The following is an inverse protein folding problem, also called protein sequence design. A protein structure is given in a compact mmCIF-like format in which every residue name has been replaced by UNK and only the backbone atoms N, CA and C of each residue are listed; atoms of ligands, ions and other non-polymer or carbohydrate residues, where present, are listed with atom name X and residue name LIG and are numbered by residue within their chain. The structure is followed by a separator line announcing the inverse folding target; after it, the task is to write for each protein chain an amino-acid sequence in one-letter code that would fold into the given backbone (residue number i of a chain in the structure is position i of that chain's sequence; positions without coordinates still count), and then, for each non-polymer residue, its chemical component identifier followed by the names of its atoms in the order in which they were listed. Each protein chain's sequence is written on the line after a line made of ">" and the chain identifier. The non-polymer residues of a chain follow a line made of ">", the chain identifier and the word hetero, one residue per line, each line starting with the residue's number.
data_IF_207848341663
#
_entry.id   IF_207848341663
#
_cell.length_a   1.000
_cell.length_b   1.000
_cell.length_c   1.000
_cell.angle_alpha   90.00
_cell.angle_beta   90.00
_cell.angle_gamma   90.00
#
_symmetry.space_group_name_H-M   'P 1'
#
loop_
_entity.id
_entity.type
_entity.pdbx_description
1 polymer ?
#
# COMPACT_ATOMS: atom_id res chain seq x y z
N UNK A 1 9.15 20.54 -30.63
CA UNK A 1 8.29 19.81 -29.95
C UNK A 1 7.40 20.11 -28.99
N UNK A 2 7.23 21.16 -28.20
CA UNK A 2 6.07 22.13 -28.01
C UNK A 2 5.23 22.39 -29.23
N UNK A 3 5.35 22.79 -30.03
CA UNK A 3 4.25 22.52 -31.19
C UNK A 3 3.69 21.39 -31.51
N UNK A 4 4.28 19.97 -31.96
CA UNK A 4 3.69 19.03 -32.04
C UNK A 4 2.37 18.45 -30.91
N UNK A 5 3.02 18.38 -29.64
CA UNK A 5 2.51 18.39 -28.89
C UNK A 5 1.15 19.12 -28.89
N UNK A 6 1.23 20.58 -29.04
CA UNK A 6 0.47 21.30 -29.02
C UNK A 6 -1.05 20.75 -29.90
N UNK A 7 -0.04 20.48 -31.29
CA UNK A 7 -1.20 19.57 -31.89
C UNK A 7 -1.60 18.23 -31.67
N UNK A 8 -1.19 17.41 -31.68
CA UNK A 8 -1.66 16.19 -30.74
C UNK A 8 -2.79 16.60 -29.75
N UNK A 9 -2.97 17.49 -28.70
CA UNK A 9 -3.53 18.07 -27.97
C UNK A 9 -4.53 18.64 -28.60
N UNK A 10 -4.67 19.34 -29.84
CA UNK A 10 -5.77 19.95 -30.19
C UNK A 10 -6.81 18.44 -31.21
N UNK A 11 -6.48 17.96 -31.38
CA UNK A 11 -6.88 16.67 -32.44
C UNK A 11 -7.78 15.56 -30.88
N UNK A 12 -6.77 15.89 -30.29
CA UNK A 12 -7.24 14.87 -29.19
C UNK A 12 -8.88 14.41 -28.57
N UNK A 13 -9.08 13.33 -28.72
CA UNK A 13 -10.46 13.11 -28.52
C UNK A 13 -10.46 12.45 -27.01
N UNK A 14 -11.01 13.24 -26.05
CA UNK A 14 -10.64 13.43 -24.11
C UNK A 14 -11.90 12.06 -23.87
N UNK A 15 -13.10 11.49 -24.41
CA UNK A 15 -13.54 10.75 -24.20
C UNK A 15 -12.67 9.04 -24.14
N UNK A 16 -12.11 9.01 -25.55
CA UNK A 16 -11.31 7.81 -25.77
C UNK A 16 -10.10 7.65 -25.10
N UNK A 17 -9.16 9.16 -24.66
CA UNK A 17 -8.34 9.22 -23.21
C UNK A 17 -9.28 9.27 -21.98
N UNK A 18 -10.66 9.05 -21.79
CA UNK A 18 -11.08 8.57 -20.43
C UNK A 18 -11.21 7.46 -20.42
N UNK A 19 -11.75 6.71 -21.32
CA UNK A 19 -12.05 5.14 -21.98
C UNK A 19 -10.72 4.26 -21.35
N UNK A 20 -9.49 5.04 -22.30
CA UNK A 20 -8.30 4.46 -21.71
C UNK A 20 -7.82 4.33 -20.56
N UNK A 21 -8.17 5.26 -19.69
CA UNK A 21 -7.72 5.35 -18.44
C UNK A 21 -8.05 4.49 -17.24
N UNK A 22 -10.02 4.69 -17.58
CA UNK A 22 -11.02 3.34 -17.08
C UNK A 22 -10.56 2.18 -17.12
N UNK A 23 -9.80 1.57 -18.48
CA UNK A 23 -9.74 0.27 -18.98
C UNK A 23 -7.68 -0.08 -17.99
N UNK A 24 -7.32 1.06 -17.56
CA UNK A 24 -5.63 0.92 -17.18
C UNK A 24 -6.16 1.04 -15.71
N UNK A 25 -6.76 1.50 -14.81
CA UNK A 25 -6.70 2.55 -13.84
C UNK A 25 -7.75 1.78 -12.93
N UNK A 26 -7.81 2.00 -11.30
CA UNK A 26 -9.25 1.70 -10.81
C UNK A 26 -9.98 3.01 -11.11
N UNK A 27 -11.28 3.26 -11.00
CA UNK A 27 -12.18 4.22 -11.47
C UNK A 27 -12.12 5.52 -10.72
N UNK A 28 -11.92 5.21 -9.40
CA UNK A 28 -11.65 6.48 -8.17
C UNK A 28 -10.01 7.06 -9.28
N UNK A 29 -9.34 6.40 -9.68
CA UNK A 29 -7.90 7.30 -10.07
C UNK A 29 -7.78 7.60 -11.44
N UNK A 30 -8.50 6.80 -12.07
CA UNK A 30 -8.93 7.39 -13.90
C UNK A 30 -9.48 8.88 -13.57
N UNK A 31 -11.01 8.76 -12.99
CA UNK A 31 -11.64 10.01 -12.80
C UNK A 31 -10.44 11.36 -12.21
N UNK A 32 -9.55 10.83 -11.27
CA UNK A 32 -8.57 12.18 -10.97
C UNK A 32 -7.79 12.33 -12.14
N UNK A 33 -6.95 11.44 -12.24
CA UNK A 33 -5.94 11.48 -13.16
C UNK A 33 -6.97 12.40 -14.72
N UNK A 34 -7.93 11.79 -15.10
CA UNK A 34 -8.63 12.58 -16.07
C UNK A 34 -8.94 14.11 -16.06
N UNK A 35 -9.43 14.54 -14.97
CA UNK A 35 -9.42 15.75 -14.05
C UNK A 35 -8.33 16.93 -14.38
N UNK A 36 -7.36 16.15 -13.72
CA UNK A 36 -6.05 16.76 -13.55
C UNK A 36 -5.51 17.21 -15.07
N UNK A 37 -5.43 15.99 -15.97
CA UNK A 37 -4.87 15.70 -17.08
C UNK A 37 -5.73 16.96 -17.73
N UNK A 38 -6.94 16.73 -18.19
CA UNK A 38 -7.95 18.06 -18.65
C UNK A 38 -7.39 19.19 -18.44
N UNK A 39 -7.33 19.73 -17.03
CA UNK A 39 -7.63 21.06 -16.73
C UNK A 39 -6.53 21.67 -16.41
N UNK A 40 -4.81 20.61 -16.97
CA UNK A 40 -3.93 20.98 -16.16
C UNK A 40 -2.62 20.85 -17.75
N UNK A 41 -3.04 20.36 -18.72
CA UNK A 41 -2.42 19.95 -19.96
C UNK A 41 -1.44 20.71 -20.51
N UNK A 42 -1.88 21.86 -20.31
CA UNK A 42 -1.26 22.90 -21.13
C UNK A 42 0.37 23.34 -19.97
N UNK A 43 0.43 22.71 -18.99
CA UNK A 43 1.80 22.82 -18.15
C UNK A 43 2.79 21.75 -18.36
N UNK A 44 2.14 21.10 -19.64
CA UNK A 44 3.77 20.43 -19.54
C UNK A 44 4.78 21.17 -20.82
N UNK A 45 5.82 20.44 -20.36
CA UNK A 45 6.89 21.47 -20.48
C UNK A 45 7.08 22.80 -20.78
N UNK A 46 6.31 23.48 -19.64
CA UNK A 46 6.44 24.34 -19.65
C UNK A 46 6.98 24.80 -17.91
N UNK A 47 7.31 26.52 -18.03
CA UNK A 47 8.19 27.17 -16.76
C UNK A 47 6.95 27.14 -15.65
N UNK A 48 5.93 27.06 -16.14
CA UNK A 48 5.06 27.07 -15.00
C UNK A 48 5.27 26.20 -13.69
N UNK A 49 4.94 24.95 -14.72
CA UNK A 49 5.10 23.63 -13.56
C UNK A 49 6.30 23.68 -13.05
N UNK A 50 7.35 24.18 -13.28
CA UNK A 50 8.86 24.55 -12.87
C UNK A 50 8.87 25.16 -11.18
N UNK A 51 8.10 26.39 -11.85
CA UNK A 51 8.18 27.07 -10.80
C UNK A 51 6.72 27.01 -9.56
N UNK A 52 5.82 25.88 -9.89
CA UNK A 52 4.79 25.39 -9.25
C UNK A 52 5.80 24.80 -7.79
N UNK A 53 5.21 25.40 -6.36
CA UNK A 53 5.56 25.08 -5.29
C UNK A 53 5.55 23.30 -5.03
N UNK A 54 6.61 22.49 -4.58
CA UNK A 54 6.43 20.97 -4.65
C UNK A 54 4.90 21.18 -3.22
N UNK A 55 4.14 20.37 -3.57
CA UNK A 55 2.61 20.09 -3.10
C UNK A 55 1.92 18.67 -3.85
N UNK A 56 0.69 18.68 -3.16
CA UNK A 56 0.24 17.39 -3.27
C UNK A 56 -0.76 17.67 -4.59
N UNK A 57 -1.32 19.18 -4.79
CA UNK A 57 -1.49 19.22 -6.24
C UNK A 57 -0.96 19.54 -7.08
N UNK A 58 0.82 19.67 -6.93
CA UNK A 58 1.75 19.69 -7.73
C UNK A 58 1.72 17.86 -8.72
N UNK A 59 2.20 16.87 -7.44
CA UNK A 59 2.02 15.77 -8.09
C UNK A 59 0.82 15.10 -9.05
N UNK A 60 -0.49 15.62 -8.47
CA UNK A 60 -1.27 14.63 -8.89
C UNK A 60 -1.71 15.72 -10.22
N UNK A 61 -1.43 16.78 -10.66
CA UNK A 61 -1.10 17.40 -11.86
C UNK A 61 -0.03 16.38 -13.21
N UNK A 62 0.91 16.36 -12.05
CA UNK A 62 2.31 15.75 -12.83
C UNK A 62 1.89 13.99 -13.15
N UNK A 63 0.64 13.77 -12.03
CA UNK A 63 0.79 12.30 -12.54
C UNK A 63 -0.53 12.33 -14.04
N UNK A 64 -1.10 13.40 -13.93
CA UNK A 64 -2.55 13.81 -15.33
C UNK A 64 -1.65 14.14 -16.43
N UNK A 65 -0.77 14.82 -16.10
CA UNK A 65 0.39 15.25 -17.53
C UNK A 65 1.12 13.47 -17.95
N UNK A 66 1.89 13.31 -17.16
CA UNK A 66 2.39 11.83 -17.76
C UNK A 66 1.47 10.39 -17.98
N UNK A 67 0.21 10.76 -17.17
CA UNK A 67 -0.97 9.68 -18.27
C UNK A 67 -1.21 10.07 -19.63
N UNK A 68 -1.24 11.67 -19.73
CA UNK A 68 -1.72 12.05 -20.90
C UNK A 68 -0.97 11.98 -21.96
N UNK A 69 0.60 12.26 -21.52
CA UNK A 69 1.38 12.15 -22.77
C UNK A 69 1.51 10.68 -23.32
N UNK A 70 1.68 9.58 -22.32
CA UNK A 70 1.51 8.34 -22.79
C UNK A 70 0.29 7.95 -23.30
N UNK A 71 -0.94 8.24 -23.29
CA UNK A 71 -1.65 7.79 -24.32
C UNK A 71 -1.66 8.59 -25.93
N UNK A 72 -1.29 10.11 -25.43
CA UNK A 72 -0.62 10.50 -26.65
C UNK A 72 0.57 9.57 -27.58
N UNK A 73 1.37 9.17 -26.80
CA UNK A 73 2.21 8.40 -27.34
C UNK A 73 1.85 7.24 -28.00
N UNK A 74 0.91 6.50 -27.71
CA UNK A 74 0.25 4.85 -27.96
C UNK A 74 -1.01 5.61 -29.68
N UNK A 75 -1.06 6.85 -29.42
CA UNK A 75 -2.37 7.00 -30.19
C UNK A 75 -1.47 7.83 -31.69
N UNK A 76 -0.15 8.58 -31.22
CA UNK A 76 0.48 9.27 -32.23
C UNK A 76 1.82 8.72 -32.94
N UNK A 77 2.09 7.30 -32.18
CA UNK A 77 3.45 6.94 -32.37
C UNK A 77 4.43 7.79 -31.73
N UNK A 78 4.31 8.67 -30.80
CA UNK A 78 5.36 9.83 -30.42
C UNK A 78 5.97 8.95 -29.25
N UNK A 79 7.06 10.00 -28.74
CA UNK A 79 7.80 9.94 -27.64
C UNK A 79 7.94 10.71 -26.32
N UNK A 80 6.38 11.88 -26.13
CA UNK A 80 6.16 12.37 -25.43
C UNK A 80 6.23 12.34 -23.88
N UNK A 81 5.83 11.08 -23.46
CA UNK A 81 6.16 10.54 -21.78
C UNK A 81 7.53 10.50 -21.46
N UNK A 82 7.94 9.79 -22.14
CA UNK A 82 9.89 9.71 -22.25
C UNK A 82 10.68 10.89 -22.12
N UNK A 83 9.94 11.61 -23.18
CA UNK A 83 10.62 13.27 -23.10
C UNK A 83 10.10 14.71 -21.89
N UNK A 84 9.02 13.71 -21.33
CA UNK A 84 8.87 14.65 -20.42
C UNK A 84 9.70 14.12 -18.80
N UNK A 85 9.45 12.26 -19.49
CA UNK A 85 10.56 12.25 -17.57
C UNK A 85 12.00 12.80 -17.83
N UNK A 86 12.52 12.83 -18.73
CA UNK A 86 13.92 13.39 -19.08
C UNK A 86 13.46 14.80 -18.98
N UNK A 87 12.71 15.65 -19.69
CA UNK A 87 12.74 17.00 -19.10
C UNK A 87 12.47 17.53 -17.46
N UNK A 88 12.01 16.71 -16.84
CA UNK A 88 11.63 16.45 -15.24
C UNK A 88 12.45 16.53 -14.48
N UNK A 89 13.05 15.61 -14.85
CA UNK A 89 15.09 14.89 -14.50
C UNK A 89 16.14 16.52 -14.90
N UNK A 90 16.00 16.74 -15.61
CA UNK A 90 16.80 17.91 -15.83
C UNK A 90 15.98 19.44 -15.15
N UNK A 91 15.13 19.56 -15.16
CA UNK A 91 14.74 20.54 -13.68
C UNK A 91 14.30 20.22 -12.71
N UNK A 92 15.19 18.98 -12.34
CA UNK A 92 15.36 18.26 -11.02
C UNK A 92 13.59 18.28 -10.16
N UNK A 93 12.70 18.20 -11.00
CA UNK A 93 11.27 18.06 -10.43
C UNK A 93 10.80 16.53 -9.73
N UNK A 94 10.65 16.82 -8.78
CA UNK A 94 10.32 15.45 -8.15
C UNK A 94 8.74 14.67 -8.08
N UNK A 95 9.11 13.58 -8.32
CA UNK A 95 7.36 12.97 -8.09
C UNK A 95 6.76 12.53 -6.67
N UNK A 96 7.64 12.72 -5.61
CA UNK A 96 6.86 12.71 -4.19
C UNK A 96 7.42 13.97 -3.58
N UNK A 97 7.08 14.58 -2.57
CA UNK A 97 7.48 15.15 -1.86
C UNK A 97 8.28 14.60 -0.61
N UNK A 98 10.01 15.06 -0.66
CA UNK A 98 10.48 14.22 0.05
C UNK A 98 10.18 14.92 1.67
N UNK A 99 9.52 13.98 1.96
CA UNK A 99 9.30 13.93 3.51
C UNK A 99 10.22 12.81 4.13
N UNK A 100 11.47 13.43 4.04
CA UNK A 100 12.26 12.09 4.73
C UNK A 100 12.11 11.60 6.55
N UNK A 101 10.79 10.72 6.24
CA UNK A 101 10.72 10.88 7.20
C UNK A 101 11.82 9.40 8.04
N UNK A 102 13.02 10.16 8.78
CA UNK A 102 13.96 9.52 9.23
C UNK A 102 13.22 8.28 10.10
N UNK A 103 13.75 7.20 9.48
CA UNK A 103 13.04 5.43 9.40
C UNK A 103 13.43 5.18 10.99
N UNK A 104 14.67 5.46 11.88
CA UNK A 104 15.39 5.35 12.64
C UNK A 104 14.93 6.61 13.77
N UNK A 105 14.41 7.52 13.52
CA UNK A 105 13.67 8.48 14.41
C UNK A 105 12.33 7.76 14.83
N UNK A 106 11.42 7.53 13.37
CA UNK A 106 10.22 6.97 13.61
C UNK A 106 10.23 5.55 14.47
N UNK A 107 11.41 4.66 14.38
CA UNK A 107 10.95 3.78 15.44
C UNK A 107 11.96 3.51 16.40
N UNK A 108 12.39 4.67 16.75
CA UNK A 108 12.92 4.89 18.23
C UNK A 108 11.76 5.51 18.67
N UNK A 109 10.96 6.50 18.05
CA UNK A 109 9.40 7.09 18.76
C UNK A 109 8.59 6.73 19.10
N UNK A 110 8.12 5.19 18.17
CA UNK A 110 6.55 4.61 18.23
C UNK A 110 7.78 2.93 18.37
N UNK A 111 7.50 3.05 20.15
CA UNK A 111 6.92 1.67 20.96
C UNK A 111 5.71 0.64 20.51
N UNK A 112 5.97 -0.49 20.54
CA UNK A 112 4.78 -1.29 20.28
C UNK A 112 3.99 -1.06 21.75
N UNK A 113 4.06 -0.84 22.72
CA UNK A 113 3.69 -0.42 23.65
C UNK A 113 2.48 0.72 23.79
N UNK A 114 2.98 2.14 23.35
CA UNK A 114 2.27 2.93 22.96
C UNK A 114 1.33 2.88 22.20
N UNK A 115 1.85 1.76 21.10
CA UNK A 115 0.79 1.31 20.12
C UNK A 115 -0.67 1.28 20.47
N UNK A 116 0.12 -0.50 21.30
CA UNK A 116 -1.23 -1.46 21.51
C UNK A 116 -1.86 -0.59 22.92
N UNK A 117 -1.21 0.78 23.54
CA UNK A 117 -2.04 1.78 24.52
C UNK A 117 -3.21 2.45 23.70
N UNK A 118 -2.23 3.34 22.65
CA UNK A 118 -3.88 3.50 21.48
C UNK A 118 -4.30 2.74 21.17
N UNK A 119 -4.26 1.63 20.34
CA UNK A 119 -5.37 0.19 19.88
C UNK A 119 -6.37 0.23 21.02
N UNK A 120 -6.16 0.00 22.47
CA UNK A 120 -6.78 -0.31 23.30
C UNK A 120 -7.75 0.45 23.67
N UNK A 121 -8.10 1.67 23.32
CA UNK A 121 -8.80 2.77 23.27
C UNK A 121 -9.62 2.80 22.17
N UNK A 122 -9.53 2.16 20.88
CA UNK A 122 -10.33 2.37 19.87
C UNK A 122 -11.60 1.05 20.26
N UNK A 123 -12.62 1.14 19.70
CA UNK A 123 -14.08 0.83 19.32
C UNK A 123 -13.58 -0.76 19.29
N UNK A 124 -14.36 -1.62 19.84
CA UNK A 124 -13.96 -2.90 19.98
C UNK A 124 -13.66 -3.69 18.64
N UNK A 125 -14.78 -3.63 17.50
CA UNK A 125 -14.58 -4.15 16.43
C UNK A 125 -13.46 -3.95 15.64
N UNK A 126 -12.87 -2.61 15.72
CA UNK A 126 -11.51 -1.64 15.28
C UNK A 126 -10.53 -1.68 15.95
N UNK A 127 -10.66 -2.53 17.42
CA UNK A 127 -9.67 -2.72 18.14
C UNK A 127 -9.39 -4.69 17.52
N UNK A 128 -10.32 -5.02 17.69
CA UNK A 128 -9.84 -6.61 17.38
C UNK A 128 -9.38 -6.98 15.71
N UNK A 129 -9.68 -5.69 14.78
CA UNK A 129 -8.99 -5.26 13.58
C UNK A 129 -7.82 -4.72 13.41
N UNK A 130 -7.33 -3.72 14.41
CA UNK A 130 -5.73 -3.41 14.78
C UNK A 130 -4.89 -4.41 15.23
N UNK A 131 -5.25 -5.26 16.13
CA UNK A 131 -4.59 -6.39 16.81
C UNK A 131 -4.34 -7.18 15.93
N UNK A 132 -5.13 -7.71 14.81
CA UNK A 132 -5.18 -9.15 13.79
C UNK A 132 -4.47 -8.01 12.92
N UNK A 133 -4.03 -6.85 12.31
CA UNK A 133 -3.28 -6.24 11.20
C UNK A 133 -1.94 -6.54 12.07
N UNK A 134 -1.60 -6.29 13.46
CA UNK A 134 -0.49 -5.97 13.95
C UNK A 134 0.37 -7.32 14.07
N UNK A 135 -0.51 -8.56 14.17
CA UNK A 135 -0.11 -9.76 14.52
C UNK A 135 -0.09 -10.79 13.61
N UNK A 136 -0.87 -10.57 12.28
CA UNK A 136 -0.46 -11.13 11.05
C UNK A 136 -0.06 -10.88 10.42
N UNK A 137 0.65 -9.15 10.46
CA UNK A 137 1.54 -8.54 9.65
C UNK A 137 1.08 -8.26 8.35
N UNK A 138 0.02 -8.54 7.79
CA UNK A 138 -0.76 -8.11 6.68
C UNK A 138 -1.12 -6.93 5.71
N UNK A 139 -1.33 -6.68 4.59
CA UNK A 139 -0.79 -5.09 4.18
C UNK A 139 -2.94 -4.92 4.64
N UNK A 140 -3.09 -3.54 4.95
CA UNK A 140 -4.45 -2.93 5.21
C UNK A 140 -5.03 -3.81 4.49
N UNK A 141 -5.47 -3.89 3.18
CA UNK A 141 -6.45 -4.37 1.80
C UNK A 141 -6.34 -5.92 2.00
N UNK A 142 -4.97 -6.76 2.20
CA UNK A 142 -4.86 -8.03 2.40
C UNK A 142 -5.67 -8.53 3.76
N UNK A 143 -5.47 -7.49 4.91
CA UNK A 143 -5.92 -7.99 6.07
C UNK A 143 -7.04 -8.02 6.28
N UNK A 144 -8.04 -6.59 5.36
CA UNK A 144 -9.16 -6.48 5.97
C UNK A 144 -10.21 -8.04 4.92
N UNK A 145 -9.90 -8.21 3.63
CA UNK A 145 -9.72 -9.94 3.14
C UNK A 145 -9.50 -10.47 3.89
N UNK A 146 -8.71 -11.06 4.31
CA UNK A 146 -8.27 -12.10 5.31
C UNK A 146 -9.74 -12.16 6.51
N UNK A 147 -9.50 -11.01 7.36
CA UNK A 147 -10.50 -10.60 8.37
C UNK A 147 -12.02 -11.14 8.14
N UNK A 148 -12.41 -10.50 7.06
CA UNK A 148 -13.69 -10.75 6.52
C UNK A 148 -14.33 -11.89 6.13
N UNK A 149 -13.15 -12.59 5.85
CA UNK A 149 -13.48 -14.08 5.24
C UNK A 149 -12.33 -15.02 6.15
N UNK A 150 -12.41 -14.67 6.97
CA UNK A 150 -11.18 -15.66 8.17
C UNK A 150 -11.65 -16.70 8.69
N UNK A 151 -13.05 -17.42 8.95
CA UNK A 151 -13.79 -19.06 8.66
C UNK A 151 -12.91 -19.46 7.80
N UNK A 152 -13.04 -19.17 6.65
CA UNK A 152 -12.66 -19.65 5.33
C UNK A 152 -11.26 -19.83 4.76
N UNK A 153 -10.66 -19.21 5.68
CA UNK A 153 -9.00 -18.53 5.31
C UNK A 153 -8.11 -19.17 6.04
N UNK A 154 -8.63 -19.31 7.53
CA UNK A 154 -7.84 -20.07 8.85
C UNK A 154 -7.73 -21.54 8.91
N UNK A 155 -6.75 -22.02 9.27
CA UNK A 155 -6.91 -23.44 9.79
C UNK A 155 -5.85 -23.57 10.53
N UNK A 156 -6.50 -24.29 11.97
CA UNK A 156 -5.77 -24.58 13.12
C UNK A 156 -4.96 -23.22 13.43
N UNK A 157 -4.92 -22.06 13.29
CA UNK A 157 -4.35 -20.99 13.68
C UNK A 157 -3.07 -20.17 12.71
N UNK A 158 -3.43 -20.87 11.22
CA UNK A 158 -2.65 -20.59 10.19
C UNK A 158 -3.81 -20.18 9.10
N UNK A 159 -3.27 -18.95 8.05
CA UNK A 159 -4.39 -18.30 7.26
C UNK A 159 -3.43 -18.44 6.25
N UNK A 160 -3.55 -19.63 4.84
CA UNK A 160 -3.20 -19.76 3.53
C UNK A 160 -3.85 -18.72 3.28
N UNK A 161 -3.11 -17.62 2.38
CA UNK A 161 -3.49 -16.77 1.37
C UNK A 161 -3.35 -16.99 -0.25
N UNK A 162 -1.63 -16.91 -0.23
CA UNK A 162 -1.60 -17.12 -1.44
C UNK A 162 -1.87 -16.47 -2.82
N UNK A 163 -1.93 -15.01 -2.28
CA UNK A 163 -2.64 -14.12 -3.21
C UNK A 163 -1.25 -13.23 -3.58
N UNK A 164 -1.69 -13.19 -5.64
CA UNK A 164 -0.47 -12.84 -6.25
C UNK A 164 -1.16 -11.53 -6.78
N UNK A 165 -0.07 -10.87 -6.45
CA UNK A 165 -0.87 -9.13 -7.47
C UNK A 165 -0.01 -8.45 -8.70
N UNK A 166 1.58 -9.30 -9.04
CA UNK A 166 2.47 -9.05 -9.84
C UNK A 166 3.47 -8.61 -9.33
N UNK A 167 2.78 -7.39 -8.31
CA UNK A 167 4.17 -6.74 -7.68
C UNK A 167 4.65 -6.46 -6.52
N UNK A 168 3.08 -7.54 -5.20
CA UNK A 168 3.00 -8.12 -3.94
C UNK A 168 2.67 -9.41 -3.79
N UNK A 169 3.27 -9.93 -3.12
CA UNK A 169 2.62 -11.45 -2.88
C UNK A 169 2.24 -11.48 -1.47
N UNK A 170 1.11 -12.25 -1.24
CA UNK A 170 0.95 -12.63 0.46
C UNK A 170 0.93 -14.28 0.42
N UNK A 171 1.65 -14.95 1.61
CA UNK A 171 1.84 -16.12 1.34
C UNK A 171 0.65 -16.67 2.52
N UNK A 172 1.29 -17.39 3.44
CA UNK A 172 0.61 -17.73 4.93
C UNK A 172 1.10 -16.96 5.70
N UNK A 173 0.14 -16.62 6.73
CA UNK A 173 0.69 -15.81 8.33
C UNK A 173 -0.15 -16.59 9.25
N UNK A 174 0.39 -16.60 10.52
CA UNK A 174 -0.07 -16.96 11.69
C UNK A 174 -1.45 -16.09 11.95
N UNK A 175 -2.64 -16.98 12.94
CA UNK A 175 -3.97 -15.87 13.34
C UNK A 175 -3.68 -16.49 14.88
N UNK A 176 -3.76 -15.27 15.88
CA UNK A 176 -3.44 -15.90 16.94
C UNK A 176 -5.07 -16.03 17.95
N UNK A 177 -4.84 -17.39 18.38
CA UNK A 177 -6.18 -17.99 19.39
C UNK A 177 -7.10 -16.77 19.50
N UNK A 178 -6.28 -15.63 20.49
CA UNK A 178 -7.49 -14.36 20.94
C UNK A 178 -7.92 -14.10 20.24
N UNK A 179 -7.32 -13.51 18.85
CA UNK A 179 -7.79 -13.16 17.75
C UNK A 179 -9.01 -13.80 17.54
N UNK A 180 -8.26 -14.99 16.97
CA UNK A 180 -9.67 -16.47 16.09
C UNK A 180 -10.78 -15.99 16.58
N UNK A 181 -11.40 -16.53 18.47
CA UNK A 181 -12.10 -15.88 18.61
C UNK A 181 -12.78 -14.62 18.95
N UNK A 182 -12.72 -13.57 18.60
CA UNK A 182 -12.77 -12.49 18.59
C UNK A 182 -13.42 -11.91 17.43
N UNK A 183 -13.26 -12.38 15.89
CA UNK A 183 -13.29 -11.94 14.68
C UNK A 183 -14.91 -12.47 14.41
N UNK A 184 -15.75 -11.51 14.77
CA UNK A 184 -17.63 -11.97 14.72
C UNK A 184 -17.91 -11.41 13.52
N UNK A 185 -16.88 -10.45 13.20
CA UNK A 185 -17.59 -8.86 12.64
C UNK A 185 -17.11 -8.50 11.07
N UNK A 186 -17.40 -8.42 10.11
CA UNK A 186 -16.83 -7.53 8.83
C UNK A 186 -17.13 -5.74 8.91
N UNK A 187 -15.65 -5.70 8.75
CA UNK A 187 -15.15 -4.42 8.48
C UNK A 187 -15.14 -3.63 7.15
N UNK A 188 -14.89 -2.42 6.23
CA UNK A 188 -15.10 -1.84 5.59
C UNK A 188 -14.29 -0.86 5.34
N UNK A 189 -13.52 -0.92 4.09
CA UNK A 189 -12.51 0.34 3.64
C UNK A 189 -12.69 1.51 4.37
N UNK A 190 -13.76 2.72 4.18
CA UNK A 190 -13.84 3.51 4.90
C UNK A 190 -14.02 3.65 6.07
N UNK A 191 -14.78 2.72 6.63
CA UNK A 191 -14.76 2.63 8.72
C UNK A 191 -13.38 2.39 8.95
N UNK A 192 -12.37 1.57 8.10
CA UNK A 192 -10.94 0.90 8.58
C UNK A 192 -10.36 2.87 8.80
N UNK A 193 -10.63 3.66 7.62
CA UNK A 193 -9.58 4.55 7.63
C UNK A 193 -10.02 5.53 8.57
N UNK A 194 -11.43 5.57 8.64
CA UNK A 194 -11.77 6.57 9.67
C UNK A 194 -11.76 6.26 11.31
N UNK A 195 -11.49 4.89 11.36
CA UNK A 195 -11.13 4.75 12.99
C UNK A 195 -10.07 4.29 12.92
N UNK A 196 -8.84 3.48 12.58
CA UNK A 196 -7.52 3.56 12.40
C UNK A 196 -6.72 4.77 11.80
N UNK A 197 -7.25 5.96 11.85
CA UNK A 197 -6.44 7.15 11.19
C UNK A 197 -4.91 6.96 12.15
N UNK A 198 -4.17 7.81 11.64
CA UNK A 198 -2.78 7.58 12.46
C UNK A 198 -2.72 8.67 13.79
N UNK A 199 -3.89 9.46 13.93
CA UNK A 199 -4.02 10.37 14.86
C UNK A 199 -4.85 9.72 16.70
N UNK A 200 -4.99 8.29 16.08
CA UNK A 200 -6.06 7.38 16.82
C UNK A 200 -4.78 6.37 17.33
N UNK A 201 -4.19 6.15 16.11
CA UNK A 201 -3.06 4.82 16.40
C UNK A 201 -1.88 5.30 16.79
N UNK A 202 -1.50 6.74 16.79
CA UNK A 202 -0.11 7.56 17.10
C UNK A 202 0.60 6.95 15.61
N UNK A 203 0.18 6.03 14.79
CA UNK A 203 1.31 5.90 13.36
C UNK A 203 0.15 5.41 12.54
N UNK A 204 0.76 5.45 11.23
CA UNK A 204 0.40 4.91 10.21
C UNK A 204 -0.27 3.46 10.09
N UNK A 205 -1.28 3.08 9.93
CA UNK A 205 -2.01 1.12 10.18
C UNK A 205 -1.05 0.25 9.63
N UNK A 206 -0.45 1.22 8.11
CA UNK A 206 0.43 0.14 7.82
C UNK A 206 2.00 -0.10 8.31
N UNK A 207 2.21 0.78 9.72
CA UNK A 207 3.43 0.67 10.57
C UNK A 207 3.46 -0.66 11.48
N UNK A 208 1.66 -1.15 11.53
CA UNK A 208 1.83 -2.34 12.53
C UNK A 208 2.47 -3.06 11.89
N UNK A 209 2.32 -3.50 10.46
CA UNK A 209 3.19 -4.70 9.62
C UNK A 209 4.60 -4.23 9.86
N UNK A 210 5.66 -2.98 10.20
CA UNK A 210 6.61 -3.51 10.74
C UNK A 210 6.80 -3.75 11.81
N UNK A 211 6.09 -3.44 12.74
CA UNK A 211 5.98 -3.88 14.33
C UNK A 211 6.11 -5.43 14.39
N UNK A 212 5.26 -5.69 12.88
CA UNK A 212 4.60 -7.28 13.08
C UNK A 212 6.70 -8.11 12.72
N UNK A 213 6.97 -7.48 11.51
CA UNK A 213 7.93 -7.81 11.00
C UNK A 213 9.27 -7.78 12.24
N UNK A 214 9.33 -6.44 13.02
CA UNK A 214 10.59 -6.63 13.79
C UNK A 214 10.54 -7.99 14.67
N UNK A 215 9.43 -7.90 15.52
CA UNK A 215 9.44 -9.02 16.18
C UNK A 215 9.38 -10.46 16.04
N UNK A 216 8.69 -10.47 14.36
CA UNK A 216 8.85 -11.77 14.07
C UNK A 216 10.39 -12.04 13.95
N UNK A 217 11.21 -11.03 13.03
CA UNK A 217 12.32 -11.27 12.87
C UNK A 217 13.53 -11.62 13.54
N UNK A 218 13.11 -10.70 15.04
CA UNK A 218 14.39 -11.15 15.88
C UNK A 218 14.00 -12.00 16.89
N UNK A 219 12.34 -12.75 16.82
CA UNK A 219 12.34 -13.64 17.89
C UNK A 219 11.97 -14.58 17.51
N UNK A 220 11.57 -14.79 16.63
CA UNK A 220 11.21 -16.52 15.85
C UNK A 220 12.52 -16.92 14.94
N UNK A 221 12.34 -16.39 13.45
CA UNK A 221 13.28 -17.08 12.39
C UNK A 221 13.01 -15.71 11.25
N UNK A 222 14.27 -14.94 11.08
CA UNK A 222 14.01 -13.69 9.68
C UNK A 222 13.56 -14.67 8.49
N UNK A 223 13.73 -15.68 7.89
CA UNK A 223 13.59 -16.11 7.07
C UNK A 223 12.17 -16.62 6.62
N UNK A 224 11.18 -16.99 8.19
CA UNK A 224 9.94 -17.07 8.14
C UNK A 224 9.22 -15.85 8.19
N UNK A 225 9.87 -15.06 8.63
CA UNK A 225 9.17 -13.72 8.86
C UNK A 225 8.93 -12.78 7.79
N UNK A 226 10.12 -13.01 6.70
CA UNK A 226 10.23 -12.55 5.11
C UNK A 226 8.94 -13.59 4.59
N UNK A 227 8.89 -14.86 4.58
CA UNK A 227 7.72 -15.41 4.15
C UNK A 227 6.84 -15.49 4.28
N UNK A 228 6.26 -15.04 5.84
CA UNK A 228 4.81 -14.05 5.95
C UNK A 228 4.94 -12.68 5.83
N UNK A 229 5.82 -11.91 5.14
CA UNK A 229 5.86 -10.75 4.68
C UNK A 229 5.14 -10.85 3.29
N UNK A 230 5.66 -11.90 2.89
CA UNK A 230 5.48 -12.36 1.32
C UNK A 230 6.56 -11.47 0.32
N UNK A 231 7.83 -11.19 1.23
CA UNK A 231 9.05 -11.46 0.10
C UNK A 231 9.88 -12.45 -0.23
N UNK A 232 9.01 -13.44 0.23
CA UNK A 232 9.57 -14.95 -0.18
C UNK A 232 8.16 -15.78 -0.36
N UNK A 233 8.55 -16.61 -0.87
CA UNK A 233 7.77 -17.86 -1.26
C UNK A 233 7.07 -18.04 -2.46
N UNK A 234 8.18 -18.42 -3.38
CA UNK A 234 7.62 -19.52 -4.65
C UNK A 234 7.17 -20.76 -4.21
N UNK A 235 6.84 -21.40 -5.60
CA UNK A 235 5.89 -22.66 -5.04
C UNK A 235 6.60 -23.51 -4.47
N UNK A 236 7.97 -23.68 -4.85
CA UNK A 236 8.32 -24.93 -4.31
C UNK A 236 9.06 -24.14 -2.52
N UNK A 237 9.42 -23.34 -2.53
CA UNK A 237 9.16 -22.34 -0.72
C UNK A 237 8.28 -22.84 -0.47
N UNK A 238 7.26 -22.96 -0.74
CA UNK A 238 5.74 -23.10 -0.07
C UNK A 238 6.18 -24.63 0.71
N UNK A 239 6.59 -25.53 0.10
CA UNK A 239 6.51 -26.53 0.86
C UNK A 239 7.59 -26.77 2.04
N UNK A 240 8.44 -25.76 2.05
CA UNK A 240 9.43 -25.90 3.16
C UNK A 240 9.16 -24.70 4.24
N UNK A 241 8.26 -23.54 3.62
CA UNK A 241 7.57 -22.68 4.84
C UNK A 241 6.68 -23.33 6.04
N UNK A 242 5.64 -23.72 5.02
CA UNK A 242 4.32 -24.26 5.76
C UNK A 242 4.72 -25.32 6.64
N UNK A 243 5.74 -26.22 6.67
CA UNK A 243 6.20 -27.16 7.79
C UNK A 243 6.86 -26.38 8.78
N UNK A 244 7.71 -25.29 8.53
CA UNK A 244 8.28 -24.43 9.42
C UNK A 244 7.12 -23.87 10.51
N UNK A 245 6.71 -23.28 9.69
CA UNK A 245 5.23 -22.43 10.67
C UNK A 245 4.36 -23.47 11.46
N UNK A 246 4.49 -24.27 11.56
CA UNK A 246 3.45 -25.47 12.01
C UNK A 246 4.51 -25.57 13.68
N UNK A 247 6.21 -26.22 13.08
CA UNK A 247 6.74 -25.78 14.22
C UNK A 247 7.14 -24.93 14.91
N UNK A 248 7.28 -23.62 14.61
CA UNK A 248 7.50 -23.08 15.35
C UNK A 248 6.13 -21.53 15.59
N UNK A 249 4.81 -22.42 15.45
CA UNK A 249 3.71 -21.70 15.81
C UNK A 249 3.64 -21.91 17.70
N UNK A 250 4.01 -22.98 18.54
CA UNK A 250 3.84 -22.28 20.06
C UNK A 250 4.78 -21.53 20.46
N UNK A 251 6.26 -21.53 19.53
CA UNK A 251 6.61 -20.41 19.95
C UNK A 251 6.70 -18.91 19.95
N UNK A 252 5.66 -18.93 18.43
CA UNK A 252 5.11 -17.77 18.00
C UNK A 252 4.19 -17.23 19.09
N UNK A 253 3.27 -18.04 19.54
CA UNK A 253 1.63 -17.68 20.33
C UNK A 253 2.39 -17.29 21.59
N UNK A 254 3.29 -17.74 22.53
CA UNK A 254 4.06 -17.47 23.23
C UNK A 254 4.78 -16.00 23.04
N UNK A 255 5.55 -15.45 22.36
CA UNK A 255 5.56 -14.43 21.99
C UNK A 255 4.91 -12.88 21.91
N UNK A 256 3.51 -13.47 21.35
CA UNK A 256 2.63 -12.46 21.27
C UNK A 256 1.49 -12.70 22.12
N UNK A 257 1.39 -13.93 23.31
CA UNK A 257 1.13 -13.24 24.03
C UNK A 257 1.31 -12.64 25.54
N UNK A 258 2.81 -12.36 25.35
CA UNK A 258 3.70 -11.44 25.91
C UNK A 258 3.65 -10.24 25.34
N UNK A 259 3.23 -10.01 23.74
CA UNK A 259 3.00 -8.69 23.64
C UNK A 259 1.53 -8.07 23.41
N UNK A 260 0.59 -9.21 23.37
CA UNK A 260 -0.93 -8.60 23.77
C UNK A 260 -1.24 -8.14 25.52
N UNK A 261 -0.65 -9.15 26.24
CA UNK A 261 -0.91 -9.04 27.59
C UNK A 261 -0.59 -7.89 28.25
#
# INVERSE_FOLDING_TARGET
>A
MVGQYGQCLRELDWEDFRKWLLNNKSHLHAKYCFKWAKKYQHLAFSDELVSMSPSRTRQDVLKGIANLTRFLDIKNNTDFHEILLRWLKKKEIKWRLNVKSNNYEISNKITIEAVLKNINTLPQKYKTFALFVLVSGLRTTEAKEAFNNHDKLCRDGVMELFWDRNTKKTNAVYCHPLLHDRINDKVSSSRITKNLHSKHLGCEIRYLRKLNYTINATKIDPLLAEFMQGRRGNVSQRHYFLPMMNEHKKKWIKIWNNVLE
#
